data_IF_483857527396
#
_entry.id   IF_483857527396
#
_cell.length_a   1.000
_cell.length_b   1.000
_cell.length_c   1.000
_cell.angle_alpha   90.00
_cell.angle_beta   90.00
_cell.angle_gamma   90.00
#
_symmetry.space_group_name_H-M   'P 1'
#
loop_
_entity.id
_entity.type
_entity.pdbx_description
1 polymer ?
2 non-polymer ?
3 non-polymer ?
4 water ?
#
# COMPACT_ATOMS: atom_id res chain seq x y z
N UNK A 19 21.50 -20.05 -18.42
CA UNK A 19 20.39 -19.56 -17.57
C UNK A 19 19.00 -19.81 -18.17
N UNK A 20 17.98 -20.11 -17.35
CA UNK A 20 16.61 -20.23 -17.85
C UNK A 20 16.19 -18.86 -18.37
N UNK A 21 15.21 -18.85 -19.28
CA UNK A 21 14.77 -17.68 -20.01
C UNK A 21 13.27 -17.63 -19.95
N UNK A 22 12.71 -16.43 -19.77
CA UNK A 22 11.27 -16.30 -19.59
C UNK A 22 10.75 -15.11 -20.36
N UNK A 23 9.89 -15.37 -21.38
CA UNK A 23 9.32 -14.34 -22.25
C UNK A 23 10.44 -13.36 -22.74
N UNK A 24 11.57 -13.94 -23.16
CA UNK A 24 12.72 -13.20 -23.68
C UNK A 24 13.82 -12.90 -22.68
N UNK A 25 13.51 -12.82 -21.39
CA UNK A 25 14.40 -12.30 -20.34
C UNK A 25 15.26 -13.37 -19.73
N UNK A 26 16.53 -13.06 -19.44
CA UNK A 26 17.36 -13.95 -18.63
C UNK A 26 16.79 -13.89 -17.22
N UNK A 27 16.66 -15.07 -16.57
CA UNK A 27 16.41 -15.21 -15.13
C UNK A 27 17.57 -15.94 -14.51
N UNK A 28 18.61 -15.20 -14.13
CA UNK A 28 19.82 -15.79 -13.53
C UNK A 28 19.55 -16.13 -12.09
N UNK A 29 18.76 -17.18 -11.80
CA UNK A 29 18.36 -17.45 -10.41
C UNK A 29 18.93 -18.76 -9.86
N UNK A 30 19.48 -19.63 -10.70
CA UNK A 30 19.97 -20.93 -10.24
C UNK A 30 21.27 -20.80 -9.50
N UNK A 31 21.80 -21.90 -8.92
CA UNK A 31 21.24 -23.27 -8.94
C UNK A 31 20.03 -23.53 -8.03
N UNK A 32 19.83 -22.71 -6.97
CA UNK A 32 18.78 -22.93 -5.99
C UNK A 32 17.35 -22.95 -6.61
N UNK A 33 17.08 -22.06 -7.53
CA UNK A 33 15.71 -21.83 -8.01
C UNK A 33 15.53 -22.31 -9.44
N UNK A 34 14.63 -23.25 -9.65
CA UNK A 34 14.45 -23.91 -10.95
C UNK A 34 13.00 -23.95 -11.38
N UNK A 35 12.78 -24.41 -12.62
CA UNK A 35 11.45 -24.69 -13.16
C UNK A 35 10.60 -23.43 -13.09
N UNK A 36 11.05 -22.39 -13.80
CA UNK A 36 10.41 -21.09 -13.80
C UNK A 36 9.14 -21.16 -14.62
N UNK A 37 8.08 -20.47 -14.15
CA UNK A 37 6.89 -20.17 -14.95
C UNK A 37 6.63 -18.71 -14.82
N UNK A 38 6.34 -18.06 -15.94
CA UNK A 38 5.94 -16.67 -16.02
C UNK A 38 4.63 -16.41 -15.24
N UNK A 39 4.60 -15.36 -14.39
CA UNK A 39 3.38 -14.87 -13.76
C UNK A 39 2.95 -13.54 -14.41
N UNK A 40 3.86 -12.61 -14.52
CA UNK A 40 3.48 -11.30 -15.00
C UNK A 40 4.63 -10.33 -15.12
N UNK A 41 4.30 -9.07 -15.42
CA UNK A 41 5.29 -8.03 -15.61
C UNK A 41 4.66 -6.67 -15.46
N UNK A 42 5.49 -5.66 -15.30
CA UNK A 42 5.08 -4.26 -15.21
C UNK A 42 6.31 -3.40 -15.27
N UNK A 43 6.16 -2.12 -14.90
CA UNK A 43 7.28 -1.17 -14.89
C UNK A 43 8.42 -1.64 -13.95
N UNK A 44 8.05 -2.30 -12.83
CA UNK A 44 9.00 -2.92 -11.90
C UNK A 44 9.91 -3.96 -12.54
N UNK A 45 9.44 -4.66 -13.58
CA UNK A 45 10.18 -5.74 -14.20
C UNK A 45 9.28 -6.93 -14.42
N UNK A 46 9.76 -8.12 -14.08
CA UNK A 46 9.07 -9.37 -14.39
C UNK A 46 9.07 -10.25 -13.20
N UNK A 47 7.96 -10.95 -13.01
CA UNK A 47 7.81 -11.91 -11.91
C UNK A 47 7.44 -13.28 -12.46
N UNK A 48 8.00 -14.30 -11.81
CA UNK A 48 7.91 -15.72 -12.11
C UNK A 48 7.65 -16.45 -10.84
N UNK A 49 7.09 -17.65 -10.92
CA UNK A 49 7.20 -18.62 -9.83
C UNK A 49 8.41 -19.52 -10.18
N UNK A 50 9.07 -20.07 -9.15
CA UNK A 50 10.24 -20.93 -9.29
C UNK A 50 10.14 -21.94 -8.21
N UNK A 51 10.68 -23.12 -8.43
CA UNK A 51 10.84 -24.12 -7.38
C UNK A 51 12.13 -23.85 -6.58
N UNK A 52 12.01 -23.68 -5.26
CA UNK A 52 13.15 -23.50 -4.36
C UNK A 52 13.67 -24.86 -3.98
N UNK A 53 14.85 -25.21 -4.49
CA UNK A 53 15.43 -26.53 -4.24
C UNK A 53 15.99 -26.72 -2.77
N UNK A 54 16.07 -25.66 -1.95
CA UNK A 54 16.43 -25.77 -0.53
C UNK A 54 15.20 -26.05 0.32
N UNK A 55 14.17 -25.19 0.23
CA UNK A 55 12.94 -25.31 1.05
C UNK A 55 11.86 -26.13 0.39
N UNK A 56 12.03 -26.55 -0.86
CA UNK A 56 11.10 -27.50 -1.51
C UNK A 56 9.65 -26.93 -1.58
N UNK A 57 9.55 -25.61 -1.86
CA UNK A 57 8.28 -24.91 -2.17
C UNK A 57 8.50 -24.11 -3.42
N UNK A 58 7.43 -23.85 -4.19
CA UNK A 58 7.52 -22.82 -5.22
C UNK A 58 7.39 -21.48 -4.53
N UNK A 59 8.10 -20.50 -5.10
CA UNK A 59 8.27 -19.16 -4.56
C UNK A 59 8.00 -18.18 -5.66
N UNK A 60 7.84 -16.91 -5.30
CA UNK A 60 7.76 -15.84 -6.26
C UNK A 60 9.17 -15.25 -6.36
N UNK A 61 9.61 -14.96 -7.58
CA UNK A 61 10.86 -14.24 -7.82
C UNK A 61 10.54 -13.14 -8.74
N UNK A 62 10.87 -11.91 -8.33
CA UNK A 62 10.71 -10.78 -9.22
C UNK A 62 12.10 -10.28 -9.60
N UNK A 63 12.32 -10.03 -10.92
CA UNK A 63 13.54 -9.45 -11.47
C UNK A 63 13.37 -7.96 -11.67
N UNK A 64 14.15 -7.19 -10.94
CA UNK A 64 14.11 -5.74 -10.97
C UNK A 64 15.42 -5.29 -11.60
N UNK A 65 15.36 -4.35 -12.51
CA UNK A 65 16.55 -3.82 -13.18
C UNK A 65 16.50 -2.30 -13.11
N UNK A 66 16.75 -1.76 -11.91
CA UNK A 66 16.36 -0.37 -11.63
C UNK A 66 17.47 0.67 -11.82
N UNK A 67 18.66 0.24 -12.17
CA UNK A 67 19.82 1.07 -11.89
C UNK A 67 19.96 2.28 -12.84
N UNK A 68 19.21 2.32 -13.96
CA UNK A 68 19.26 3.47 -14.88
C UNK A 68 18.23 4.56 -14.50
N UNK A 69 17.46 4.39 -13.40
CA UNK A 69 16.42 5.32 -13.00
C UNK A 69 16.50 5.54 -11.51
N UNK A 70 16.85 6.80 -11.07
CA UNK A 70 16.91 7.12 -9.65
C UNK A 70 15.63 6.71 -8.90
N UNK A 71 14.45 6.97 -9.49
CA UNK A 71 13.19 6.65 -8.85
C UNK A 71 13.07 5.13 -8.66
N UNK A 72 13.43 4.30 -9.64
CA UNK A 72 13.41 2.83 -9.45
C UNK A 72 14.42 2.39 -8.40
N UNK A 73 15.61 3.01 -8.31
CA UNK A 73 16.56 2.71 -7.25
C UNK A 73 15.99 3.02 -5.90
N UNK A 74 15.22 4.14 -5.80
CA UNK A 74 14.62 4.52 -4.53
C UNK A 74 13.64 3.49 -4.07
N UNK A 75 12.78 3.06 -4.99
CA UNK A 75 11.76 2.09 -4.67
C UNK A 75 12.35 0.74 -4.26
N UNK A 76 13.36 0.28 -5.02
CA UNK A 76 14.08 -0.97 -4.72
C UNK A 76 14.72 -0.92 -3.32
N UNK A 77 15.43 0.15 -3.00
CA UNK A 77 16.13 0.26 -1.73
C UNK A 77 15.15 0.35 -0.55
N UNK A 78 14.13 1.18 -0.69
CA UNK A 78 13.10 1.29 0.36
C UNK A 78 12.41 -0.03 0.64
N UNK A 79 12.00 -0.72 -0.38
CA UNK A 79 11.36 -2.00 -0.17
C UNK A 79 12.26 -3.00 0.57
N UNK A 80 13.51 -3.13 0.11
CA UNK A 80 14.49 -4.03 0.68
C UNK A 80 14.72 -3.68 2.10
N UNK A 81 15.03 -2.41 2.41
CA UNK A 81 15.33 -1.99 3.80
C UNK A 81 14.15 -2.28 4.74
N UNK A 82 12.93 -1.95 4.31
CA UNK A 82 11.73 -2.19 5.13
C UNK A 82 11.41 -3.68 5.30
N UNK A 83 11.38 -4.44 4.23
CA UNK A 83 10.92 -5.81 4.31
C UNK A 83 11.94 -6.68 5.02
N UNK A 84 13.22 -6.40 4.91
CA UNK A 84 14.18 -7.16 5.72
C UNK A 84 14.06 -6.90 7.25
N UNK A 85 13.55 -5.74 7.67
CA UNK A 85 13.35 -5.40 9.08
C UNK A 85 12.04 -5.93 9.59
N UNK A 86 11.03 -5.90 8.77
CA UNK A 86 9.68 -6.29 9.17
C UNK A 86 9.51 -7.78 9.19
N UNK A 87 8.74 -8.28 10.19
CA UNK A 87 8.34 -9.68 10.25
C UNK A 87 6.92 -9.74 10.75
N UNK A 88 5.97 -10.09 9.87
CA UNK A 88 4.56 -10.05 10.25
C UNK A 88 3.78 -10.98 9.31
N UNK A 89 2.81 -11.71 9.83
CA UNK A 89 2.01 -12.63 9.03
C UNK A 89 1.26 -12.00 7.86
N UNK A 90 0.88 -10.69 8.00
CA UNK A 90 0.09 -9.95 7.01
C UNK A 90 0.93 -9.01 6.18
N UNK A 91 2.24 -9.20 6.18
CA UNK A 91 3.17 -8.45 5.40
C UNK A 91 4.04 -9.43 4.60
N UNK A 92 4.18 -9.20 3.33
CA UNK A 92 4.97 -10.11 2.49
C UNK A 92 6.44 -10.10 2.97
N UNK A 93 7.08 -11.20 3.01
CA UNK A 93 8.49 -11.14 3.41
C UNK A 93 9.44 -10.82 2.24
N UNK A 94 10.72 -10.69 2.51
CA UNK A 94 11.75 -11.08 1.53
C UNK A 94 12.47 -12.34 2.05
N UNK A 95 12.44 -13.41 1.27
CA UNK A 95 13.07 -14.70 1.66
C UNK A 95 14.52 -14.75 1.23
N UNK A 96 14.84 -14.14 0.12
CA UNK A 96 16.18 -14.24 -0.45
C UNK A 96 16.35 -13.09 -1.44
N UNK A 97 17.62 -12.74 -1.73
CA UNK A 97 17.91 -11.74 -2.74
C UNK A 97 19.12 -12.26 -3.50
N UNK A 98 18.97 -12.32 -4.84
CA UNK A 98 20.01 -12.73 -5.77
C UNK A 98 20.50 -11.55 -6.58
N UNK A 99 21.80 -11.35 -6.59
CA UNK A 99 22.46 -10.35 -7.43
C UNK A 99 23.90 -10.78 -7.68
N UNK A 100 24.59 -10.13 -8.65
CA UNK A 100 26.00 -10.39 -8.98
C UNK A 100 26.91 -10.20 -7.75
N UNK A 101 28.09 -10.85 -7.73
CA UNK A 101 28.97 -10.74 -6.57
C UNK A 101 29.68 -9.40 -6.41
N UNK A 102 29.69 -8.54 -7.45
CA UNK A 102 30.35 -7.21 -7.43
C UNK A 102 29.39 -6.16 -7.91
N UNK A 103 29.58 -4.89 -7.49
CA UNK A 103 28.77 -3.75 -7.93
C UNK A 103 28.89 -3.59 -9.47
N UNK A 104 30.13 -3.75 -9.98
CA UNK A 104 30.44 -3.67 -11.41
C UNK A 104 29.53 -4.60 -12.24
N UNK A 105 29.37 -5.83 -11.77
CA UNK A 105 28.60 -6.87 -12.44
C UNK A 105 27.11 -6.88 -12.14
N UNK A 106 26.61 -6.17 -11.10
CA UNK A 106 25.19 -6.16 -10.73
C UNK A 106 24.41 -5.22 -11.65
N UNK A 107 23.58 -5.81 -12.51
CA UNK A 107 22.67 -5.05 -13.36
C UNK A 107 21.23 -5.32 -12.93
N UNK A 108 20.94 -6.47 -12.30
CA UNK A 108 19.58 -6.85 -11.88
C UNK A 108 19.61 -7.27 -10.42
N UNK A 109 18.50 -7.21 -9.77
CA UNK A 109 18.31 -7.72 -8.42
C UNK A 109 17.06 -8.62 -8.49
N UNK A 110 17.18 -9.85 -8.05
CA UNK A 110 16.06 -10.79 -8.03
C UNK A 110 15.57 -10.91 -6.57
N UNK A 111 14.30 -10.56 -6.28
CA UNK A 111 13.76 -10.57 -4.90
C UNK A 111 12.83 -11.76 -4.80
N UNK A 112 13.13 -12.63 -3.85
CA UNK A 112 12.45 -13.91 -3.70
C UNK A 112 11.49 -13.71 -2.54
N UNK A 113 10.22 -14.02 -2.79
CA UNK A 113 9.14 -13.82 -1.83
C UNK A 113 8.20 -15.04 -1.82
N UNK A 114 7.43 -15.20 -0.72
CA UNK A 114 6.43 -16.26 -0.63
C UNK A 114 5.50 -16.16 -1.80
N UNK A 115 5.15 -17.28 -2.38
CA UNK A 115 4.29 -17.24 -3.55
C UNK A 115 2.83 -17.21 -3.09
N UNK A 116 2.06 -16.25 -3.65
CA UNK A 116 0.64 -16.12 -3.34
C UNK A 116 -0.16 -16.46 -4.58
N UNK A 117 -1.44 -16.83 -4.38
CA UNK A 117 -2.26 -17.34 -5.51
C UNK A 117 -2.79 -16.18 -6.36
N UNK A 118 -3.20 -15.09 -5.70
CA UNK A 118 -3.84 -13.99 -6.39
C UNK A 118 -3.67 -12.69 -5.60
N UNK A 119 -4.35 -11.63 -6.07
CA UNK A 119 -4.41 -10.37 -5.32
C UNK A 119 -5.82 -9.86 -5.29
N UNK A 120 -6.07 -8.88 -4.45
CA UNK A 120 -7.43 -8.39 -4.25
C UNK A 120 -7.98 -7.68 -5.47
N UNK A 121 -7.14 -7.08 -6.31
CA UNK A 121 -7.59 -6.44 -7.57
C UNK A 121 -8.19 -7.51 -8.50
N UNK A 122 -7.46 -8.58 -8.71
CA UNK A 122 -7.96 -9.69 -9.55
C UNK A 122 -9.22 -10.32 -8.96
N UNK A 123 -9.24 -10.48 -7.64
CA UNK A 123 -10.37 -11.13 -7.00
C UNK A 123 -11.62 -10.22 -7.13
N UNK A 124 -11.48 -8.91 -6.97
CA UNK A 124 -12.64 -8.05 -7.07
C UNK A 124 -13.19 -7.96 -8.51
N UNK A 125 -12.36 -8.14 -9.53
CA UNK A 125 -12.90 -8.10 -10.89
C UNK A 125 -13.70 -9.39 -11.24
N UNK A 126 -13.52 -10.49 -10.49
CA UNK A 126 -14.13 -11.79 -10.78
C UNK A 126 -15.12 -12.35 -9.72
N UNK A 127 -15.00 -12.00 -8.43
CA UNK A 127 -15.71 -12.70 -7.37
C UNK A 127 -16.48 -11.73 -6.48
N UNK A 128 -17.72 -12.07 -6.22
CA UNK A 128 -18.47 -11.48 -5.11
C UNK A 128 -17.88 -11.99 -3.79
N UNK A 129 -17.71 -11.10 -2.84
CA UNK A 129 -17.16 -11.40 -1.54
C UNK A 129 -18.30 -11.49 -0.57
N UNK A 130 -18.43 -12.63 0.17
CA UNK A 130 -19.38 -12.69 1.27
C UNK A 130 -18.98 -11.68 2.34
N UNK A 131 -19.94 -11.29 3.18
CA UNK A 131 -19.63 -10.34 4.25
C UNK A 131 -18.57 -10.96 5.18
N UNK A 132 -18.56 -12.31 5.38
CA UNK A 132 -17.50 -12.93 6.19
C UNK A 132 -16.08 -12.75 5.57
N UNK A 133 -16.00 -12.84 4.24
CA UNK A 133 -14.74 -12.63 3.53
C UNK A 133 -14.32 -11.19 3.67
N UNK A 134 -15.25 -10.24 3.55
CA UNK A 134 -14.93 -8.79 3.63
C UNK A 134 -14.37 -8.49 5.04
N UNK A 135 -15.02 -9.07 6.03
CA UNK A 135 -14.65 -8.87 7.46
C UNK A 135 -13.22 -9.38 7.70
N UNK A 136 -12.99 -10.62 7.27
CA UNK A 136 -11.69 -11.26 7.43
C UNK A 136 -10.55 -10.55 6.66
N UNK A 137 -10.82 -10.14 5.41
CA UNK A 137 -9.77 -9.40 4.65
C UNK A 137 -9.47 -8.07 5.36
N UNK A 138 -10.49 -7.36 5.77
CA UNK A 138 -10.28 -6.04 6.40
C UNK A 138 -9.51 -6.21 7.69
N UNK A 139 -9.87 -7.23 8.46
CA UNK A 139 -9.14 -7.54 9.71
C UNK A 139 -7.65 -7.70 9.43
N UNK A 140 -7.33 -8.51 8.42
CA UNK A 140 -5.92 -8.79 8.09
C UNK A 140 -5.22 -7.55 7.58
N UNK A 141 -5.89 -6.73 6.75
CA UNK A 141 -5.33 -5.47 6.28
C UNK A 141 -4.96 -4.60 7.48
N UNK A 142 -5.90 -4.43 8.44
CA UNK A 142 -5.69 -3.54 9.59
C UNK A 142 -4.67 -4.12 10.56
N UNK A 143 -4.63 -5.44 10.66
CA UNK A 143 -3.65 -6.11 11.51
C UNK A 143 -2.21 -5.88 11.00
N UNK A 144 -1.99 -6.04 9.72
CA UNK A 144 -0.70 -5.71 9.12
C UNK A 144 -0.41 -4.22 9.24
N UNK A 145 -1.40 -3.39 8.99
CA UNK A 145 -1.19 -1.94 9.11
C UNK A 145 -0.85 -1.49 10.53
N UNK A 146 -1.43 -2.12 11.56
CA UNK A 146 -1.05 -1.79 12.95
C UNK A 146 0.46 -1.93 13.12
N UNK A 147 1.00 -3.05 12.65
CA UNK A 147 2.42 -3.35 12.73
C UNK A 147 3.23 -2.27 11.97
N UNK A 148 2.84 -1.97 10.74
CA UNK A 148 3.57 -0.98 9.91
C UNK A 148 3.62 0.39 10.62
N UNK A 149 2.44 0.88 11.04
CA UNK A 149 2.27 2.14 11.78
C UNK A 149 2.99 2.16 13.13
N UNK A 150 3.03 1.03 13.82
CA UNK A 150 3.78 0.90 15.06
C UNK A 150 5.28 1.06 14.86
N UNK A 151 5.78 0.78 13.64
CA UNK A 151 7.17 1.06 13.28
C UNK A 151 7.38 2.52 12.82
N UNK A 152 6.36 3.40 12.93
CA UNK A 152 6.42 4.78 12.46
C UNK A 152 6.58 4.86 10.97
N UNK A 153 6.09 3.82 10.26
CA UNK A 153 6.14 3.79 8.80
C UNK A 153 4.74 3.99 8.21
N UNK A 154 4.70 4.67 7.07
CA UNK A 154 3.50 4.84 6.22
C UNK A 154 3.67 4.05 4.97
N UNK A 155 2.69 3.20 4.60
CA UNK A 155 2.83 2.41 3.37
C UNK A 155 2.72 3.35 2.13
N UNK A 156 1.67 4.18 2.11
CA UNK A 156 1.49 5.23 1.13
C UNK A 156 1.07 4.75 -0.27
N UNK A 157 0.76 3.45 -0.48
CA UNK A 157 0.17 3.02 -1.74
C UNK A 157 -0.67 1.76 -1.57
N UNK A 158 -1.48 1.75 -0.51
CA UNK A 158 -2.40 0.65 -0.24
C UNK A 158 -3.50 0.72 -1.31
N UNK A 159 -3.74 -0.42 -1.95
CA UNK A 159 -4.71 -0.57 -3.03
C UNK A 159 -4.90 -2.07 -3.22
N UNK A 160 -6.00 -2.52 -3.87
CA UNK A 160 -6.22 -3.95 -4.02
C UNK A 160 -5.04 -4.73 -4.59
N UNK A 161 -4.27 -4.18 -5.54
CA UNK A 161 -3.25 -4.97 -6.23
C UNK A 161 -2.05 -5.17 -5.34
N UNK A 162 -1.95 -4.40 -4.22
CA UNK A 162 -0.91 -4.55 -3.20
C UNK A 162 -1.34 -5.40 -2.02
N UNK A 163 -2.46 -6.13 -2.19
CA UNK A 163 -2.96 -7.08 -1.21
C UNK A 163 -2.97 -8.45 -1.84
N UNK A 164 -1.99 -9.25 -1.47
CA UNK A 164 -1.87 -10.62 -1.97
C UNK A 164 -2.66 -11.63 -1.13
N UNK A 165 -3.23 -12.66 -1.77
CA UNK A 165 -4.03 -13.66 -1.14
C UNK A 165 -3.64 -15.06 -1.60
N UNK A 166 -3.77 -16.01 -0.71
CA UNK A 166 -3.52 -17.43 -1.02
C UNK A 166 -4.85 -18.17 -1.06
N UNK A 167 -4.81 -19.50 -1.17
CA UNK A 167 -6.01 -20.28 -1.55
C UNK A 167 -6.92 -20.37 -0.38
N UNK A 168 -6.42 -20.15 0.82
CA UNK A 168 -7.25 -20.12 2.00
C UNK A 168 -7.52 -18.67 2.48
N UNK A 169 -7.38 -17.67 1.63
CA UNK A 169 -7.75 -16.25 1.95
C UNK A 169 -6.88 -15.59 3.04
N UNK A 170 -5.67 -16.14 3.26
CA UNK A 170 -4.69 -15.41 4.07
C UNK A 170 -4.19 -14.26 3.22
N UNK A 171 -4.02 -13.08 3.84
CA UNK A 171 -3.71 -11.88 3.16
C UNK A 171 -2.35 -11.31 3.59
N UNK A 172 -1.59 -10.80 2.60
CA UNK A 172 -0.32 -10.11 2.82
C UNK A 172 -0.19 -8.86 2.00
N UNK A 173 0.24 -7.79 2.68
CA UNK A 173 0.47 -6.50 2.09
C UNK A 173 1.77 -6.54 1.42
N UNK A 174 1.80 -6.06 0.20
CA UNK A 174 3.04 -5.99 -0.55
C UNK A 174 3.35 -4.57 -1.06
N UNK A 175 4.57 -4.43 -1.69
CA UNK A 175 5.13 -3.21 -2.28
C UNK A 175 5.36 -2.14 -1.25
N UNK A 176 6.53 -2.19 -0.61
CA UNK A 176 6.95 -1.19 0.39
C UNK A 176 7.92 -0.14 -0.20
N UNK A 177 7.99 -0.07 -1.53
CA UNK A 177 8.87 0.89 -2.19
C UNK A 177 8.43 2.34 -2.17
N UNK A 178 7.14 2.62 -1.92
CA UNK A 178 6.60 3.98 -1.78
C UNK A 178 6.52 4.44 -0.32
N UNK A 179 6.90 3.59 0.63
CA UNK A 179 6.79 3.90 2.05
C UNK A 179 7.68 5.05 2.51
N UNK A 180 7.29 5.65 3.63
CA UNK A 180 8.06 6.74 4.26
C UNK A 180 7.97 6.62 5.77
N UNK A 181 8.90 7.17 6.47
CA UNK A 181 8.77 7.33 7.92
C UNK A 181 7.79 8.47 8.16
N UNK A 182 6.90 8.32 9.13
CA UNK A 182 5.88 9.31 9.40
C UNK A 182 6.52 10.62 9.94
N UNK A 183 5.95 11.77 9.56
CA UNK A 183 6.50 13.05 9.92
C UNK A 183 5.33 14.05 10.00
N UNK A 184 4.45 13.91 10.98
CA UNK A 184 3.27 14.78 11.05
C UNK A 184 3.54 16.27 11.18
N UNK A 185 4.69 16.67 11.77
CA UNK A 185 5.01 18.10 11.93
C UNK A 185 5.42 18.76 10.64
N UNK A 186 5.74 17.99 9.59
CA UNK A 186 6.12 18.56 8.30
C UNK A 186 5.16 18.10 7.19
N UNK A 187 3.91 17.91 7.52
CA UNK A 187 2.91 17.43 6.56
C UNK A 187 2.22 18.53 5.74
N UNK A 188 2.29 19.78 6.21
CA UNK A 188 1.61 20.85 5.51
C UNK A 188 2.27 21.25 4.20
N UNK A 189 1.45 21.46 3.17
CA UNK A 189 1.89 22.03 1.91
C UNK A 189 0.71 22.79 1.28
N UNK A 190 0.90 23.17 0.03
CA UNK A 190 -0.07 23.91 -0.76
C UNK A 190 -1.02 23.05 -1.59
N UNK A 191 -1.80 23.77 -2.39
CA UNK A 191 -2.94 23.25 -3.12
C UNK A 191 -2.53 22.65 -4.45
N UNK A 192 -3.07 21.47 -4.74
CA UNK A 192 -2.93 20.75 -6.02
C UNK A 192 -1.49 20.53 -6.42
N UNK A 193 -0.62 20.22 -5.43
CA UNK A 193 0.79 19.98 -5.71
C UNK A 193 1.23 18.53 -5.45
N UNK A 194 0.49 17.73 -4.63
CA UNK A 194 1.02 16.44 -4.18
C UNK A 194 0.33 15.28 -4.88
N UNK A 195 1.05 14.16 -5.06
CA UNK A 195 0.59 13.02 -5.88
C UNK A 195 0.71 11.69 -5.13
N UNK A 196 0.63 11.70 -3.81
CA UNK A 196 0.88 10.50 -2.98
C UNK A 196 -0.18 9.49 -3.25
N UNK A 197 0.17 8.18 -3.17
CA UNK A 197 -0.74 7.06 -3.41
C UNK A 197 -1.22 6.94 -4.91
N UNK A 198 -2.11 5.97 -5.11
CA UNK A 198 -2.67 5.75 -6.42
C UNK A 198 -3.97 6.48 -6.43
N UNK A 199 -4.38 7.08 -7.57
CA UNK A 199 -5.45 8.10 -7.54
C UNK A 199 -6.74 7.71 -6.78
N UNK A 200 -7.33 6.56 -7.10
CA UNK A 200 -8.61 6.18 -6.52
C UNK A 200 -8.51 5.99 -4.99
N UNK A 201 -7.31 5.77 -4.49
CA UNK A 201 -7.07 5.48 -3.04
C UNK A 201 -6.41 6.64 -2.29
N UNK A 202 -6.34 7.84 -2.90
CA UNK A 202 -5.65 9.03 -2.41
C UNK A 202 -6.62 9.93 -1.58
N UNK A 203 -6.19 10.30 -0.37
CA UNK A 203 -7.04 11.01 0.57
C UNK A 203 -7.31 12.45 0.04
N UNK A 204 -8.47 13.07 0.40
CA UNK A 204 -8.81 14.42 -0.10
C UNK A 204 -7.70 15.44 0.20
N UNK A 205 -7.06 15.28 1.40
CA UNK A 205 -6.08 16.28 1.83
C UNK A 205 -4.83 16.34 0.97
N UNK A 206 -4.48 15.23 0.30
CA UNK A 206 -3.35 15.22 -0.64
C UNK A 206 -3.52 16.31 -1.71
N UNK A 207 -4.73 16.51 -2.22
CA UNK A 207 -4.99 17.51 -3.23
C UNK A 207 -5.07 18.95 -2.61
N UNK A 208 -5.20 19.07 -1.30
CA UNK A 208 -5.57 20.31 -0.62
C UNK A 208 -4.43 20.95 0.14
N UNK A 209 -3.79 20.19 1.03
CA UNK A 209 -2.77 20.75 1.93
C UNK A 209 -1.81 19.73 2.61
N UNK A 210 -1.67 18.50 2.12
CA UNK A 210 -0.92 17.45 2.84
C UNK A 210 0.12 16.80 1.94
N UNK A 211 1.32 16.56 2.50
CA UNK A 211 2.40 15.81 1.84
C UNK A 211 2.29 14.29 1.99
N UNK A 212 1.27 13.83 2.66
CA UNK A 212 1.08 12.39 2.89
C UNK A 212 2.05 11.80 3.88
N UNK A 213 2.46 12.56 4.88
CA UNK A 213 3.40 12.10 5.91
C UNK A 213 2.71 11.75 7.25
N UNK A 214 1.41 11.52 7.26
CA UNK A 214 0.74 11.09 8.51
C UNK A 214 0.03 9.77 8.22
N UNK A 215 -0.14 9.01 9.28
CA UNK A 215 -0.76 7.66 9.26
C UNK A 215 -2.17 7.65 8.69
N UNK A 216 -2.92 8.75 8.87
CA UNK A 216 -4.23 8.92 8.29
C UNK A 216 -4.31 8.74 6.78
N UNK A 217 -3.18 8.91 6.04
CA UNK A 217 -3.20 8.68 4.58
C UNK A 217 -3.56 7.22 4.27
N UNK A 218 -3.03 6.35 5.09
CA UNK A 218 -3.21 4.88 4.87
C UNK A 218 -4.58 4.46 5.28
N UNK A 219 -5.15 5.05 6.37
CA UNK A 219 -6.49 4.70 6.76
C UNK A 219 -7.48 5.09 5.67
N UNK A 220 -7.29 6.24 5.05
CA UNK A 220 -8.16 6.59 3.92
C UNK A 220 -8.15 5.50 2.85
N UNK A 221 -6.97 5.07 2.43
CA UNK A 221 -6.84 4.09 1.36
C UNK A 221 -7.56 2.79 1.79
N UNK A 222 -7.36 2.39 3.04
CA UNK A 222 -8.13 1.22 3.56
C UNK A 222 -9.67 1.41 3.47
N UNK A 223 -10.18 2.58 3.81
CA UNK A 223 -11.60 2.85 3.68
C UNK A 223 -12.06 2.68 2.24
N UNK A 224 -11.23 3.15 1.27
CA UNK A 224 -11.57 3.01 -0.17
C UNK A 224 -11.63 1.51 -0.55
N UNK A 225 -10.72 0.75 0.00
CA UNK A 225 -10.63 -0.69 -0.22
C UNK A 225 -11.82 -1.38 0.33
N UNK A 226 -12.22 -1.04 1.57
CA UNK A 226 -13.41 -1.62 2.17
C UNK A 226 -14.62 -1.31 1.27
N UNK A 227 -14.80 -0.03 0.90
CA UNK A 227 -15.91 0.34 0.01
C UNK A 227 -15.92 -0.51 -1.26
N UNK A 228 -14.73 -0.77 -1.82
CA UNK A 228 -14.62 -1.50 -3.05
C UNK A 228 -14.94 -2.99 -2.90
N UNK A 229 -14.58 -3.57 -1.75
CA UNK A 229 -14.97 -4.96 -1.38
C UNK A 229 -16.49 -5.12 -1.21
N UNK A 230 -17.18 -4.08 -0.82
CA UNK A 230 -18.64 -4.17 -0.61
C UNK A 230 -19.39 -4.26 -1.92
N UNK A 231 -18.91 -3.64 -2.98
CA UNK A 231 -19.65 -3.57 -4.27
C UNK A 231 -18.85 -3.99 -5.51
N UNK A 232 -17.58 -4.41 -5.38
CA UNK A 232 -16.73 -4.73 -6.56
C UNK A 232 -16.48 -3.52 -7.52
N UNK A 233 -16.64 -2.31 -7.06
CA UNK A 233 -16.40 -1.14 -7.89
C UNK A 233 -15.67 -0.12 -7.06
N UNK A 234 -14.69 0.61 -7.62
CA UNK A 234 -14.02 1.64 -6.80
C UNK A 234 -15.03 2.74 -6.39
N UNK A 235 -14.98 3.21 -5.16
CA UNK A 235 -15.97 4.19 -4.64
C UNK A 235 -15.74 5.60 -5.20
N UNK A 236 -14.48 6.00 -5.46
CA UNK A 236 -14.11 7.35 -5.93
C UNK A 236 -13.30 7.17 -7.24
N UNK A 237 -13.98 6.78 -8.34
CA UNK A 237 -13.27 6.53 -9.60
C UNK A 237 -12.86 7.76 -10.41
N UNK A 238 -11.98 8.60 -9.86
CA UNK A 238 -11.56 9.79 -10.57
C UNK A 238 -10.95 9.41 -11.93
N UNK A 239 -11.26 10.14 -12.98
CA UNK A 239 -10.75 9.87 -14.33
C UNK A 239 -9.38 10.46 -14.55
N UNK A 240 -8.96 11.36 -13.66
CA UNK A 240 -7.66 11.99 -13.75
C UNK A 240 -7.43 12.68 -12.42
N UNK A 241 -6.21 13.22 -12.18
CA UNK A 241 -5.82 13.75 -10.85
C UNK A 241 -6.81 14.77 -10.23
N UNK A 242 -7.19 15.68 -11.06
CA UNK A 242 -8.09 16.76 -10.65
C UNK A 242 -9.54 16.28 -10.38
N UNK A 243 -9.96 15.23 -11.04
CA UNK A 243 -11.33 14.73 -10.90
C UNK A 243 -11.51 14.04 -9.55
N UNK A 244 -10.43 13.57 -8.93
CA UNK A 244 -10.52 12.74 -7.72
C UNK A 244 -11.29 13.44 -6.60
N UNK A 245 -11.01 14.72 -6.34
CA UNK A 245 -11.73 15.43 -5.29
C UNK A 245 -13.22 15.58 -5.62
N UNK A 246 -13.58 15.67 -6.92
CA UNK A 246 -14.98 15.76 -7.31
C UNK A 246 -15.76 14.52 -6.82
N UNK A 247 -15.16 13.39 -7.03
CA UNK A 247 -15.76 12.11 -6.63
C UNK A 247 -15.87 12.05 -5.09
N UNK A 248 -14.82 12.42 -4.38
CA UNK A 248 -14.84 12.34 -2.90
C UNK A 248 -15.89 13.26 -2.34
N UNK A 249 -15.87 14.48 -2.74
CA UNK A 249 -16.87 15.44 -2.30
C UNK A 249 -18.32 15.13 -2.78
N UNK A 250 -18.45 14.54 -3.96
CA UNK A 250 -19.73 14.04 -4.45
C UNK A 250 -20.46 13.13 -3.49
N UNK A 251 -19.70 12.29 -2.75
CA UNK A 251 -20.25 11.33 -1.77
C UNK A 251 -20.26 11.93 -0.37
N UNK A 252 -19.10 12.47 0.09
CA UNK A 252 -19.01 13.01 1.44
C UNK A 252 -19.86 14.26 1.64
N UNK A 253 -20.09 15.02 0.60
CA UNK A 253 -20.74 16.31 0.69
C UNK A 253 -19.73 17.40 1.03
N UNK A 254 -20.22 18.64 1.08
CA UNK A 254 -19.43 19.80 1.46
C UNK A 254 -18.80 19.59 2.85
N UNK A 255 -17.50 19.86 3.02
CA UNK A 255 -16.94 19.91 4.38
C UNK A 255 -17.59 20.98 5.25
N UNK A 256 -17.69 20.64 6.55
CA UNK A 256 -18.20 21.51 7.58
C UNK A 256 -17.31 22.73 7.78
N UNK A 257 -17.89 23.74 8.42
CA UNK A 257 -17.11 24.95 8.78
C UNK A 257 -15.87 24.59 9.53
N UNK A 258 -15.99 23.72 10.50
CA UNK A 258 -14.89 23.32 11.34
C UNK A 258 -13.79 22.67 10.55
N UNK A 259 -14.14 21.73 9.66
CA UNK A 259 -13.17 21.05 8.83
C UNK A 259 -12.48 22.00 7.85
N UNK A 260 -13.24 22.91 7.27
CA UNK A 260 -12.72 23.98 6.42
C UNK A 260 -11.78 24.90 7.14
N UNK A 261 -12.10 25.25 8.38
CA UNK A 261 -11.24 26.12 9.20
C UNK A 261 -9.87 25.49 9.54
N UNK A 262 -9.75 24.15 9.51
CA UNK A 262 -8.47 23.45 9.63
C UNK A 262 -7.56 23.65 8.42
N UNK A 263 -8.09 24.06 7.27
CA UNK A 263 -7.31 24.24 6.07
C UNK A 263 -6.94 25.73 6.03
N UNK A 264 -5.72 26.04 6.45
CA UNK A 264 -5.36 27.43 6.59
C UNK A 264 -4.90 28.02 5.27
N UNK A 265 -4.37 27.20 4.39
CA UNK A 265 -3.93 27.68 3.08
C UNK A 265 -5.14 28.27 2.27
N UNK A 266 -5.01 29.50 1.76
CA UNK A 266 -6.14 30.20 1.17
C UNK A 266 -6.56 29.64 -0.17
N UNK A 267 -5.62 29.17 -0.97
CA UNK A 267 -5.98 28.64 -2.29
C UNK A 267 -6.92 27.44 -2.11
N UNK A 268 -6.57 26.56 -1.19
CA UNK A 268 -7.34 25.35 -0.92
C UNK A 268 -8.67 25.70 -0.28
N UNK A 269 -8.64 26.56 0.81
CA UNK A 269 -9.85 27.08 1.46
C UNK A 269 -10.86 27.68 0.48
N UNK A 270 -10.42 28.66 -0.29
CA UNK A 270 -11.26 29.40 -1.22
C UNK A 270 -11.76 28.49 -2.38
N UNK A 271 -10.96 27.50 -2.80
CA UNK A 271 -11.46 26.49 -3.76
C UNK A 271 -12.68 25.80 -3.15
N UNK A 272 -12.55 25.30 -1.96
CA UNK A 272 -13.70 24.63 -1.34
C UNK A 272 -14.91 25.52 -1.12
N UNK A 273 -14.67 26.77 -0.71
CA UNK A 273 -15.73 27.73 -0.49
C UNK A 273 -16.47 28.10 -1.78
N UNK A 274 -15.80 27.97 -2.90
CA UNK A 274 -16.32 28.29 -4.22
C UNK A 274 -17.28 27.26 -4.73
N UNK A 275 -17.32 26.08 -4.11
CA UNK A 275 -18.17 24.97 -4.55
C UNK A 275 -19.59 25.15 -4.07
N UNK A 276 -20.56 24.75 -4.90
CA UNK A 276 -21.95 24.75 -4.42
C UNK A 276 -22.08 23.74 -3.28
N UNK A 277 -22.99 24.03 -2.35
CA UNK A 277 -23.28 23.12 -1.26
C UNK A 277 -23.73 21.76 -1.84
N UNK A 278 -23.17 20.69 -1.34
CA UNK A 278 -23.53 19.30 -1.69
C UNK A 278 -23.81 18.54 -0.41
N UNK A 279 -24.92 17.78 -0.35
CA UNK A 279 -25.21 16.94 0.80
C UNK A 279 -24.48 15.59 0.75
N UNK A 280 -24.29 15.01 1.91
CA UNK A 280 -23.75 13.65 2.05
C UNK A 280 -24.69 12.57 1.42
N UNK A 281 -24.12 11.69 0.58
CA UNK A 281 -24.82 10.54 0.03
C UNK A 281 -24.72 9.47 1.12
N UNK A 282 -25.84 8.94 1.64
CA UNK A 282 -25.77 8.00 2.79
C UNK A 282 -25.16 6.67 2.39
N UNK A 283 -24.34 6.08 3.26
CA UNK A 283 -23.64 4.87 2.86
C UNK A 283 -24.62 3.75 2.61
N UNK A 284 -25.77 3.73 3.36
CA UNK A 284 -26.76 2.64 3.20
C UNK A 284 -27.51 2.70 1.83
N UNK A 285 -27.51 3.83 1.11
CA UNK A 285 -28.01 3.89 -0.28
C UNK A 285 -26.98 3.47 -1.30
N UNK A 286 -25.70 3.81 -1.05
CA UNK A 286 -24.61 3.32 -1.89
C UNK A 286 -24.46 1.83 -1.71
N UNK A 287 -24.65 1.29 -0.50
CA UNK A 287 -24.32 -0.11 -0.15
C UNK A 287 -25.51 -0.69 0.55
N UNK A 288 -26.60 -0.92 -0.20
CA UNK A 288 -27.84 -1.36 0.44
C UNK A 288 -27.76 -2.79 1.02
N UNK A 289 -26.80 -3.62 0.54
CA UNK A 289 -26.65 -5.02 1.05
C UNK A 289 -25.58 -5.17 2.14
N UNK A 290 -24.87 -4.06 2.47
CA UNK A 290 -23.78 -4.14 3.41
C UNK A 290 -24.26 -4.25 4.85
N UNK A 291 -23.41 -4.87 5.67
CA UNK A 291 -23.59 -4.98 7.10
C UNK A 291 -23.54 -3.56 7.66
N UNK A 292 -24.46 -3.22 8.55
CA UNK A 292 -24.51 -1.86 9.11
C UNK A 292 -23.25 -1.53 9.92
N UNK A 293 -22.66 -2.52 10.60
CA UNK A 293 -21.37 -2.31 11.29
C UNK A 293 -20.25 -1.99 10.32
N UNK A 294 -20.23 -2.66 9.17
CA UNK A 294 -19.23 -2.35 8.17
C UNK A 294 -19.37 -0.89 7.72
N UNK A 295 -20.62 -0.40 7.51
CA UNK A 295 -20.80 0.95 7.03
C UNK A 295 -20.44 1.97 8.11
N UNK A 296 -20.64 1.66 9.39
CA UNK A 296 -20.24 2.55 10.46
C UNK A 296 -18.71 2.70 10.42
N UNK A 297 -17.99 1.60 10.31
CA UNK A 297 -16.52 1.65 10.19
C UNK A 297 -16.09 2.38 8.93
N UNK A 298 -16.72 2.07 7.81
CA UNK A 298 -16.42 2.74 6.55
C UNK A 298 -16.48 4.27 6.75
N UNK A 299 -17.57 4.76 7.41
CA UNK A 299 -17.76 6.21 7.59
C UNK A 299 -16.57 6.84 8.34
N UNK A 300 -16.11 6.14 9.35
CA UNK A 300 -15.00 6.58 10.21
C UNK A 300 -13.67 6.57 9.49
N UNK A 301 -13.43 5.63 8.61
CA UNK A 301 -12.23 5.57 7.76
C UNK A 301 -12.24 6.64 6.67
N UNK A 302 -13.43 6.96 6.14
CA UNK A 302 -13.56 7.95 5.07
C UNK A 302 -14.05 9.28 5.62
N UNK A 303 -13.45 9.69 6.69
CA UNK A 303 -13.72 11.02 7.28
C UNK A 303 -12.88 12.02 6.52
N UNK A 304 -13.49 13.13 6.14
CA UNK A 304 -12.81 14.21 5.36
C UNK A 304 -11.60 14.75 6.15
N UNK A 305 -11.80 15.07 7.41
CA UNK A 305 -10.80 15.69 8.25
C UNK A 305 -9.84 14.62 8.74
N UNK A 306 -8.58 14.64 8.29
CA UNK A 306 -7.64 13.56 8.69
C UNK A 306 -7.40 13.45 10.21
N UNK A 307 -7.56 14.56 10.95
CA UNK A 307 -7.44 14.53 12.40
C UNK A 307 -8.57 13.76 13.08
N UNK A 308 -9.72 13.78 12.47
CA UNK A 308 -10.90 13.11 13.03
C UNK A 308 -11.03 11.70 12.54
N UNK A 309 -10.24 11.31 11.52
CA UNK A 309 -10.28 10.00 10.92
C UNK A 309 -9.83 8.93 11.91
N UNK A 310 -10.48 7.80 11.88
CA UNK A 310 -10.18 6.72 12.81
C UNK A 310 -8.73 6.26 12.64
N UNK A 311 -8.05 5.90 13.76
CA UNK A 311 -6.73 5.27 13.72
C UNK A 311 -6.81 3.74 13.68
N UNK A 312 -5.73 3.14 13.26
CA UNK A 312 -5.66 1.69 13.04
C UNK A 312 -6.05 0.88 14.26
N UNK A 313 -5.55 1.24 15.49
CA UNK A 313 -5.94 0.52 16.69
C UNK A 313 -7.42 0.69 17.05
N UNK A 314 -8.04 1.84 16.78
CA UNK A 314 -9.49 2.00 16.97
C UNK A 314 -10.26 1.16 15.95
N UNK A 315 -9.79 1.13 14.69
CA UNK A 315 -10.45 0.40 13.65
C UNK A 315 -10.53 -1.09 14.03
N UNK A 316 -9.41 -1.67 14.52
CA UNK A 316 -9.37 -3.09 14.94
C UNK A 316 -10.37 -3.41 16.04
N UNK A 317 -10.59 -2.44 16.98
CA UNK A 317 -11.53 -2.52 18.08
C UNK A 317 -12.97 -2.17 17.72
N UNK A 318 -13.28 -1.87 16.46
CA UNK A 318 -14.62 -1.53 16.00
C UNK A 318 -15.53 -2.76 16.03
N UNK A 319 -16.80 -2.62 16.44
CA UNK A 319 -17.70 -3.79 16.44
C UNK A 319 -17.75 -4.67 15.19
N UNK A 320 -17.55 -4.11 14.00
CA UNK A 320 -17.50 -4.91 12.78
C UNK A 320 -16.48 -6.04 12.89
N UNK A 321 -15.35 -5.81 13.60
CA UNK A 321 -14.26 -6.80 13.66
C UNK A 321 -14.21 -7.60 14.93
N UNK A 322 -15.29 -7.57 15.74
CA UNK A 322 -15.27 -8.16 17.09
C UNK A 322 -15.00 -9.67 17.07
N UNK A 323 -15.31 -10.37 15.95
CA UNK A 323 -15.09 -11.84 15.88
C UNK A 323 -13.60 -12.17 15.82
N UNK A 324 -12.76 -11.19 15.42
CA UNK A 324 -11.35 -11.38 15.20
C UNK A 324 -10.48 -10.64 16.19
N UNK A 325 -10.98 -9.60 16.75
CA UNK A 325 -10.14 -8.64 17.49
C UNK A 325 -9.54 -9.28 18.67
N UNK A 326 -8.23 -9.14 18.78
CA UNK A 326 -7.43 -9.72 19.85
C UNK A 326 -6.11 -8.95 19.94
N UNK A 327 -6.06 -7.88 20.74
CA UNK A 327 -4.86 -7.00 20.72
C UNK A 327 -3.54 -7.72 21.02
N UNK A 328 -3.62 -8.77 21.87
CA UNK A 328 -2.48 -9.60 22.21
C UNK A 328 -1.99 -10.46 21.01
N UNK A 329 -2.85 -10.66 19.97
CA UNK A 329 -2.45 -11.32 18.74
C UNK A 329 -2.39 -10.39 17.51
N UNK A 330 -2.11 -9.10 17.78
CA UNK A 330 -1.97 -8.08 16.80
C UNK A 330 -0.67 -7.37 17.17
N UNK A 331 0.44 -8.01 16.80
CA UNK A 331 1.76 -7.53 17.26
C UNK A 331 2.24 -6.25 16.62
N UNK A 332 3.17 -5.61 17.34
CA UNK A 332 3.80 -4.37 16.94
C UNK A 332 5.27 -4.60 16.67
N UNK A 333 5.88 -3.61 16.03
CA UNK A 333 7.27 -3.69 15.68
C UNK A 333 8.12 -3.58 16.95
N UNK A 334 9.23 -4.28 16.97
CA UNK A 334 10.14 -4.23 18.10
C UNK A 334 10.75 -2.84 18.32
N UNK A 335 10.91 -2.03 17.29
CA UNK A 335 11.31 -0.64 17.53
C UNK A 335 10.86 0.25 16.39
N UNK A 336 10.78 1.58 16.52
CA UNK A 336 10.47 2.42 15.33
C UNK A 336 11.59 2.36 14.30
N UNK A 337 11.22 2.53 13.04
CA UNK A 337 12.08 2.35 11.89
C UNK A 337 12.76 3.66 11.59
N UNK A 338 14.03 3.58 11.11
CA UNK A 338 14.98 4.70 10.94
C UNK A 338 15.78 4.53 9.64
N UNK A 341 14.43 8.30 5.83
CA UNK A 341 15.53 7.52 5.26
C UNK A 341 16.55 8.43 4.51
N UNK A 342 16.05 9.55 3.91
CA UNK A 342 16.85 10.60 3.25
C UNK A 342 17.57 10.09 2.00
N UNK A 343 16.76 9.73 0.98
CA UNK A 343 17.21 9.14 -0.28
C UNK A 343 17.02 10.01 -1.53
N UNK A 344 16.37 11.20 -1.42
CA UNK A 344 16.03 12.06 -2.59
C UNK A 344 17.22 12.91 -3.08
N UNK A 345 18.19 13.19 -2.20
CA UNK A 345 19.43 13.88 -2.56
C UNK A 345 20.53 12.89 -3.07
N UNK A 346 20.27 11.55 -2.96
CA UNK A 346 21.25 10.52 -3.31
C UNK A 346 21.19 10.21 -4.82
N UNK A 347 22.31 10.29 -5.58
CA UNK A 347 22.26 9.88 -7.00
C UNK A 347 22.00 8.38 -7.16
N UNK A 348 21.55 7.96 -8.36
CA UNK A 348 21.26 6.56 -8.61
C UNK A 348 22.48 5.69 -8.40
N UNK A 349 23.68 6.22 -8.73
CA UNK A 349 24.90 5.43 -8.54
C UNK A 349 25.14 5.18 -7.04
N UNK A 350 24.90 6.19 -6.18
CA UNK A 350 24.97 5.98 -4.72
C UNK A 350 23.89 5.00 -4.24
N UNK A 351 22.65 5.14 -4.70
CA UNK A 351 21.61 4.19 -4.34
C UNK A 351 22.01 2.74 -4.72
N UNK A 352 22.68 2.54 -5.85
CA UNK A 352 23.16 1.21 -6.22
C UNK A 352 24.10 0.63 -5.18
N UNK A 353 25.01 1.45 -4.62
CA UNK A 353 25.89 1.03 -3.54
C UNK A 353 25.16 0.58 -2.33
N UNK A 354 24.13 1.34 -1.91
CA UNK A 354 23.36 1.03 -0.72
C UNK A 354 22.56 -0.25 -0.95
N UNK A 355 22.01 -0.46 -2.14
CA UNK A 355 21.29 -1.70 -2.50
C UNK A 355 22.29 -2.88 -2.44
N UNK A 356 23.49 -2.72 -3.02
CA UNK A 356 24.56 -3.74 -2.91
C UNK A 356 24.85 -4.08 -1.42
N UNK A 357 25.05 -3.05 -0.61
CA UNK A 357 25.34 -3.24 0.81
C UNK A 357 24.22 -3.98 1.51
N UNK A 358 22.97 -3.62 1.22
CA UNK A 358 21.78 -4.10 1.92
C UNK A 358 21.45 -5.53 1.55
N UNK A 359 21.88 -5.97 0.37
CA UNK A 359 21.63 -7.32 -0.11
C UNK A 359 22.78 -8.32 0.22
N UNK A 360 23.90 -7.84 0.81
CA UNK A 360 25.08 -8.62 1.10
C UNK A 360 24.83 -9.88 1.93
N UNK A 361 23.84 -9.84 2.82
CA UNK A 361 23.59 -10.94 3.76
C UNK A 361 23.16 -12.23 3.07
N UNK A 362 22.62 -12.13 1.82
CA UNK A 362 22.18 -13.27 1.04
C UNK A 362 23.21 -13.91 0.18
N UNK A 363 24.41 -13.37 0.17
CA UNK A 363 25.48 -13.92 -0.61
C UNK A 363 26.13 -15.14 0.03
N UNK A 364 26.52 -16.13 -0.81
CA UNK A 364 27.53 -17.10 -0.38
C UNK A 364 28.71 -16.35 0.24
N UNK A 365 28.80 -16.44 1.57
CA UNK A 365 29.79 -15.74 2.38
C UNK A 365 29.31 -15.47 3.79
X LIG B 1 -2.77 10.58 -11.24
X LIG B 1 -2.94 9.29 -11.91
X LIG B 1 -4.11 11.03 -10.68
X LIG B 1 -2.28 11.59 -12.19
X LIG B 1 -1.77 10.44 -10.15
X LIG C 1 -3.06 -0.52 -10.04
X LIG C 1 -2.98 0.86 -9.57
X LIG C 1 -4.37 -1.11 -9.69
X LIG C 1 -1.97 -1.32 -9.46
X LIG C 1 -2.92 -0.54 -11.51
X LIG D 1 -5.71 6.28 -15.80
X LIG D 1 -6.90 6.03 -14.97
X LIG D 1 -5.66 7.71 -16.16
X LIG D 1 -4.49 5.92 -15.06
X LIG D 1 -5.82 5.46 -17.02
X LIG E 1 -18.70 -9.72 -9.47
X LIG E 1 -19.89 -10.07 -10.27
X LIG E 1 -19.15 -9.23 -8.17
X LIG E 1 -17.92 -8.70 -10.17
X LIG E 1 -17.88 -10.90 -9.30
X LIG F 1 -19.05 13.51 -9.34
X LIG F 1 -19.44 13.14 -7.98
X LIG F 1 -19.67 14.80 -9.67
X LIG F 1 -17.60 13.66 -9.42
X LIG F 1 -19.48 12.48 -10.29
X LIG G 1 -27.45 -5.42 9.90
X LIG G 1 -28.68 -5.07 9.17
X LIG G 1 -27.40 -4.63 11.13
X LIG G 1 -27.45 -6.86 10.25
X LIG G 1 -26.31 -5.14 9.06
X LIG H 1 5.19 -3.35 -8.18
X LIG H 1 5.68 -4.18 -7.01
X LIG H 1 4.90 -7.69 -7.95
X LIG H 1 4.57 -8.81 -8.67
X LIG H 1 4.20 -9.97 -8.03
X LIG H 1 4.13 -10.04 -6.63
X LIG H 1 4.87 -7.74 -6.55
X LIG H 1 5.20 -6.40 -6.02
X LIG H 1 3.79 -11.34 -5.99
X LIG H 1 2.52 -13.22 -6.13
X LIG H 1 -0.76 -14.03 -9.77
X LIG H 1 -1.27 -12.06 -8.55
X LIG H 1 -0.35 -12.48 -7.42
X LIG H 1 4.03 -13.12 -4.45
X LIG H 1 4.44 -11.87 -4.89
X LIG H 1 7.20 -4.06 -6.85
X LIG H 1 9.13 -1.64 -5.11
X LIG H 1 11.51 -0.84 -8.77
X LIG H 1 10.67 -0.20 -9.65
X LIG H 1 9.29 -0.26 -9.51
X LIG H 1 8.36 0.40 -10.49
X LIG H 1 8.78 -1.02 -8.45
X LIG H 1 5.31 -5.58 -7.11
X LIG H 1 5.29 -6.31 -8.38
X LIG H 1 4.47 -8.91 -5.89
X LIG H 1 5.37 -6.06 -4.87
X LIG H 1 2.83 -12.02 -6.63
X LIG H 1 1.53 -13.90 -6.78
X LIG H 1 0.75 -13.40 -7.91
X LIG H 1 0.15 -14.56 -8.70
X LIG H 1 -1.81 -13.20 -9.23
X LIG H 1 3.08 -13.82 -5.07
X LIG H 1 5.71 -11.07 -4.02
X LIG H 1 7.93 -5.04 -6.93
X LIG H 1 7.63 -2.82 -6.62
X LIG H 1 9.03 -2.46 -6.39
X LIG H 1 8.36 -0.46 -5.20
X LIG H 1 9.61 -1.67 -7.56
X LIG H 1 10.98 -1.58 -7.72
X LIG H 1 4.17 -3.62 -8.47
X LIG H 1 5.81 -3.47 -9.06
X LIG H 1 5.19 -2.29 -7.96
X LIG H 1 5.18 -3.81 -6.11
X LIG H 1 4.60 -8.76 -9.76
X LIG H 1 3.97 -10.85 -8.64
X LIG H 1 -0.21 -13.52 -10.56
X LIG H 1 -1.31 -14.84 -10.26
X LIG H 1 -2.16 -11.55 -8.18
X LIG H 1 -0.79 -11.37 -9.24
X LIG H 1 -0.90 -12.94 -6.60
X LIG H 1 0.09 -11.59 -6.98
X LIG H 1 4.48 -13.58 -3.58
X LIG H 1 8.88 -2.23 -4.24
X LIG H 1 10.14 -1.27 -4.98
X LIG H 1 12.59 -0.78 -8.90
X LIG H 1 11.10 0.36 -10.48
X LIG H 1 7.35 0.02 -10.45
X LIG H 1 8.71 0.25 -11.51
X LIG H 1 8.31 1.48 -10.32
X LIG H 1 7.69 -1.04 -8.39
X LIG H 1 6.24 -6.29 -8.90
X LIG H 1 4.54 -5.91 -9.07
X LIG H 1 4.45 -8.90 -4.80
X LIG H 1 1.27 -14.80 -6.39
X LIG H 1 1.39 -12.86 -8.62
X LIG H 1 0.95 -15.16 -9.15
X LIG H 1 -0.40 -15.25 -8.06
X LIG H 1 6.96 -2.07 -6.47
X LIG H 1 9.64 -3.35 -6.25
X LIG H 1 7.62 -0.57 -4.56
X LIG H 1 11.66 -2.07 -7.01
#
# INVERSE_FOLDING_TARGET
MAHHHHHHMAAAAAAGAGPEMVRGQVFDVGPRYTNLSYIGEGAYGMVCSAYDNVNKVRVAIKKISPFEHQTYCQRTLREIKILLRFRHENIIGINDIIRAPTIEQMKDVYIVQDLMETDLYKLLKTQHLSNDHICYFLYQILRGLKYIHSANVLHRDLKPSNLLLNTTCDLKICDFGLARVADPDHDHTGFLTEYVATRWYRAPEIMLNSKGYTKSIDIWSVGCILAEMLSNRPIFPGKHYLDQLNHILGILGSPSQEDLNCIINLKARNYLLSLPHKNKVPWNRLFPNADSKALDLLDKMLTFNPHKRIEVEQALAHPYLEQYYDPSDEPIAEAPFKFDMELDDLPKEKLKELIFEETARFQPGYRS
SO4 S O1 O2 O3 O4
SO4 S O1 O2 O3 O4
SO4 S O1 O2 O3 O4
SO4 S O1 O2 O3 O4
SO4 S O1 O2 O3 O4
SO4 S O1 O2 O3 O4
ESN C1 C2 C5 C6 C7 C8 C10 C11 C13 C15 C19 C21 C22 C24 C25 C27 C31 C35 C36 C37 C38 C39 N3 C4 C9 O12 N14 N16 C17 C18 O20 N23 CL1 O28 N29 C30 O32 C33 C34 H44 H43 H42 H40 H47 H48 H54 H55 H57 H56 H58 H59 H60 H62 H63 H66 H67 H69 H68 H70 H71 H46 H45 H49 H50 H51 H52 H53 H61 H41 H64 H65
#
